data_IF_805034792968
#
_entry.id   IF_805034792968
#
_cell.length_a   1.000
_cell.length_b   1.000
_cell.length_c   1.000
_cell.angle_alpha   90.00
_cell.angle_beta   90.00
_cell.angle_gamma   90.00
#
_symmetry.space_group_name_H-M   'P 1'
#
loop_
_entity.id
_entity.type
_entity.pdbx_description
1 polymer ?
#
# COMPACT_ATOMS: atom_id res chain seq x y z
N UNK A 1 13.44 -21.94 25.20
CA UNK A 1 13.27 -21.58 23.97
C UNK A 1 13.77 -20.08 23.48
N UNK A 2 15.24 -19.98 22.88
CA UNK A 2 15.93 -18.98 22.47
C UNK A 2 15.28 -18.78 20.85
N UNK A 3 14.45 -17.54 21.09
CA UNK A 3 14.62 -16.86 19.99
C UNK A 3 15.60 -16.45 19.09
N UNK A 4 15.86 -17.09 18.22
CA UNK A 4 17.51 -16.43 17.61
C UNK A 4 16.97 -15.29 16.97
N UNK A 5 17.18 -14.27 16.61
CA UNK A 5 16.73 -12.69 16.09
C UNK A 5 18.06 -12.96 14.97
N UNK A 6 17.85 -13.09 13.78
CA UNK A 6 18.51 -13.32 12.72
C UNK A 6 18.70 -11.62 12.65
N UNK A 7 20.08 -11.17 12.62
CA UNK A 7 20.12 -9.46 12.01
C UNK A 7 19.61 -9.57 10.52
N UNK A 8 19.26 -8.20 10.50
CA UNK A 8 19.06 -8.38 8.96
C UNK A 8 20.46 -7.78 8.37
N UNK A 9 21.21 -8.63 7.46
CA UNK A 9 22.04 -8.72 6.92
C UNK A 9 22.11 -7.10 5.91
N UNK A 10 23.28 -6.54 6.23
CA UNK A 10 22.94 -5.30 5.27
C UNK A 10 23.71 -5.62 3.72
N UNK A 11 22.21 -5.22 3.35
CA UNK A 11 22.06 -5.36 1.63
C UNK A 11 22.33 -4.08 1.39
N UNK A 12 24.15 -4.07 0.95
CA UNK A 12 24.49 -3.17 -0.36
C UNK A 12 23.72 -2.91 -1.29
N UNK A 13 23.19 -1.31 -1.39
CA UNK A 13 22.13 -0.71 -2.02
C UNK A 13 22.52 -0.93 -3.46
N UNK A 14 21.99 -1.85 -4.26
CA UNK A 14 22.10 -1.72 -5.89
C UNK A 14 22.42 -0.71 -6.58
N UNK A 15 23.19 -0.10 -6.97
CA UNK A 15 23.94 0.96 -8.00
C UNK A 15 22.76 0.92 -9.07
N UNK A 16 22.21 1.87 -9.15
CA UNK A 16 21.15 2.26 -10.37
C UNK A 16 21.06 1.96 -11.44
N UNK A 17 21.17 0.60 -11.50
CA UNK A 17 20.38 0.03 -12.58
C UNK A 17 18.95 0.62 -13.45
N UNK A 18 19.07 1.25 -14.64
CA UNK A 18 17.96 1.54 -15.40
C UNK A 18 16.74 0.43 -15.31
N UNK A 19 16.11 0.35 -15.07
CA UNK A 19 14.82 -0.84 -14.95
C UNK A 19 15.18 -1.33 -16.92
N UNK A 20 14.73 -2.33 -17.06
CA UNK A 20 14.71 -2.90 -18.32
C UNK A 20 12.79 -2.94 -18.16
N UNK A 21 12.10 -1.90 -18.79
CA UNK A 21 11.37 -1.45 -18.68
C UNK A 21 10.50 -0.61 -18.15
N UNK A 22 9.12 -0.48 -18.48
CA UNK A 22 8.27 1.22 -17.94
C UNK A 22 8.09 0.89 -16.80
N UNK A 23 7.88 1.56 -15.79
CA UNK A 23 7.55 1.96 -14.34
C UNK A 23 6.56 1.06 -14.18
N UNK A 24 6.25 0.44 -12.86
CA UNK A 24 5.24 0.10 -12.36
C UNK A 24 3.87 0.70 -12.29
N UNK A 25 4.27 2.02 -11.76
CA UNK A 25 3.31 3.14 -11.55
C UNK A 25 4.42 4.38 -12.32
N UNK A 26 3.82 5.47 -13.15
CA UNK A 26 4.67 6.82 -13.37
C UNK A 26 2.91 8.10 -13.74
N UNK A 27 3.81 8.70 -12.89
CA UNK A 27 3.06 10.45 -12.59
C UNK A 27 3.14 11.29 -13.13
N UNK A 28 2.84 11.95 -14.14
CA UNK A 28 3.32 13.09 -14.44
C UNK A 28 2.69 14.35 -14.48
N UNK A 29 3.00 15.70 -13.85
CA UNK A 29 2.15 16.54 -13.99
C UNK A 29 1.31 16.60 -13.15
N UNK A 30 0.34 15.46 -12.40
CA UNK A 30 -0.53 15.27 -11.60
C UNK A 30 -1.24 16.10 -10.74
N UNK A 31 -2.32 17.20 -11.29
CA UNK A 31 -3.00 18.06 -10.28
C UNK A 31 -4.63 17.77 -10.21
N UNK A 32 -4.97 17.74 -9.10
CA UNK A 32 -6.45 17.53 -8.24
C UNK A 32 -6.50 18.31 -7.74
N UNK A 33 -7.85 18.48 -7.73
CA UNK A 33 -8.43 20.18 -7.18
C UNK A 33 -9.83 19.42 -6.57
N UNK A 34 -10.36 19.68 -5.52
CA UNK A 34 -11.87 19.85 -4.94
C UNK A 34 -12.14 21.49 -4.93
N UNK A 35 -13.85 21.76 -5.24
CA UNK A 35 -13.90 23.20 -5.34
C UNK A 35 -13.17 24.42 -5.62
N UNK A 36 -11.93 23.82 -6.56
CA UNK A 36 -10.92 25.33 -7.03
C UNK A 36 -9.70 25.26 -5.53
N UNK A 37 -9.84 24.09 -4.98
CA UNK A 37 -8.76 24.40 -3.87
C UNK A 37 -7.71 22.72 -4.30
N UNK A 38 -6.82 23.09 -5.09
CA UNK A 38 -5.98 21.80 -5.31
C UNK A 38 -5.52 20.93 -3.54
N UNK A 39 -5.41 19.88 -3.99
CA UNK A 39 -5.37 18.53 -3.33
C UNK A 39 -4.11 17.84 -3.40
N UNK A 40 -3.71 17.87 -4.98
CA UNK A 40 -2.14 17.53 -5.66
C UNK A 40 -1.77 18.64 -6.49
N UNK A 41 -0.90 19.25 -6.37
CA UNK A 41 -0.22 19.81 -7.23
C UNK A 41 0.96 19.70 -7.91
N UNK A 42 1.04 19.45 -9.35
CA UNK A 42 1.89 19.20 -10.04
C UNK A 42 3.03 18.01 -9.68
N UNK A 43 2.27 16.51 -9.36
CA UNK A 43 2.72 15.73 -8.93
C UNK A 43 3.40 14.65 -9.85
N UNK A 44 5.01 14.77 -9.74
CA UNK A 44 6.01 13.50 -10.83
C UNK A 44 6.58 12.61 -9.75
N UNK A 45 5.87 11.57 -10.12
CA UNK A 45 6.38 10.20 -9.63
C UNK A 45 6.90 9.17 -10.25
N UNK A 46 8.04 7.81 -10.18
CA UNK A 46 7.94 7.13 -10.93
C UNK A 46 8.34 6.05 -10.17
N UNK A 47 7.62 4.72 -9.64
CA UNK A 47 7.89 3.91 -8.88
C UNK A 47 9.02 2.96 -9.42
N UNK A 48 9.86 2.61 -8.30
CA UNK A 48 10.51 1.73 -8.59
C UNK A 48 10.17 0.39 -8.94
N UNK A 49 10.74 -0.89 -9.98
CA UNK A 49 9.75 -2.28 -9.94
C UNK A 49 10.05 -2.86 -8.72
N UNK A 50 9.22 -3.60 -8.27
CA UNK A 50 9.25 -4.21 -7.02
C UNK A 50 9.49 -3.68 -6.16
N UNK A 51 9.07 -4.00 -4.79
CA UNK A 51 9.62 -3.70 -2.82
C UNK A 51 8.50 -3.12 -2.67
N UNK A 52 8.19 -2.43 -1.54
CA UNK A 52 7.44 -1.96 -1.09
C UNK A 52 7.74 -0.35 -0.74
N UNK A 53 6.87 0.61 -0.81
CA UNK A 53 6.40 2.11 -1.55
C UNK A 53 5.82 2.89 -0.20
N UNK A 54 6.27 3.32 0.77
CA UNK A 54 5.28 4.03 1.92
C UNK A 54 5.38 5.63 1.05
N UNK A 55 3.64 6.17 1.33
CA UNK A 55 3.55 7.30 0.69
C UNK A 55 3.10 8.13 2.35
N UNK A 56 3.89 9.07 2.61
CA UNK A 56 4.08 9.62 3.75
C UNK A 56 3.75 10.78 3.96
N UNK A 57 2.93 11.79 4.75
CA UNK A 57 2.48 13.30 4.82
C UNK A 57 1.67 13.37 6.22
N UNK A 58 1.25 14.86 6.27
CA UNK A 58 0.38 14.83 7.31
C UNK A 58 -0.91 14.75 6.47
N UNK A 59 -1.86 14.54 7.92
CA UNK A 59 -3.21 14.69 7.41
C UNK A 59 -3.82 15.97 6.67
N UNK A 60 -4.47 15.62 5.35
CA UNK A 60 -4.82 16.25 3.99
C UNK A 60 -3.46 16.79 3.02
N UNK A 61 -2.67 16.03 3.45
CA UNK A 61 -1.79 16.01 2.45
C UNK A 61 -2.05 15.66 0.77
N UNK A 62 -2.89 14.96 0.98
CA UNK A 62 -3.61 14.76 -0.40
C UNK A 62 -2.80 13.49 -0.79
N UNK A 63 -2.79 12.17 0.46
CA UNK A 63 -1.86 10.40 -0.13
C UNK A 63 -3.18 9.98 -0.42
N UNK A 64 -4.96 9.94 0.32
CA UNK A 64 -5.37 8.62 0.02
C UNK A 64 -5.93 9.71 -1.85
N UNK A 65 -6.09 10.95 -2.14
CA UNK A 65 -6.15 11.74 -2.92
C UNK A 65 -5.49 10.90 -4.34
N UNK A 66 -4.68 10.99 -4.19
CA UNK A 66 -3.27 10.62 -4.94
C UNK A 66 -3.34 9.10 -5.47
N UNK A 67 -3.93 8.03 -4.32
CA UNK A 67 -4.42 6.76 -4.54
C UNK A 67 -5.93 6.64 -5.41
N UNK A 68 -6.60 7.13 -4.95
CA UNK A 68 -7.89 7.43 -5.74
C UNK A 68 -8.20 7.86 -7.43
N UNK A 69 -6.72 9.05 -7.32
CA UNK A 69 -6.15 9.98 -8.97
C UNK A 69 -5.58 8.41 -9.65
N UNK A 70 -4.47 7.92 -9.11
CA UNK A 70 -3.89 6.57 -9.26
C UNK A 70 -4.44 5.70 -10.00
N UNK A 71 -6.14 5.04 -9.42
CA UNK A 71 -6.93 4.83 -9.54
C UNK A 71 -8.35 5.14 -10.73
N UNK A 72 -8.15 6.07 -11.19
CA UNK A 72 -9.27 6.40 -11.73
C UNK A 72 -10.36 6.62 -11.05
N UNK A 73 -10.65 7.14 -10.08
CA UNK A 73 -11.87 7.08 -9.10
C UNK A 73 -11.95 8.78 -9.01
N UNK A 74 -11.07 9.69 -9.10
CA UNK A 74 -11.22 11.35 -8.86
C UNK A 74 -10.62 12.02 -10.60
N UNK A 75 -11.49 12.77 -11.09
CA UNK A 75 -10.93 13.00 -11.79
C UNK A 75 -9.70 14.20 -11.73
N UNK A 76 -8.32 14.04 -12.92
CA UNK A 76 -7.26 15.26 -12.33
C UNK A 76 -8.29 16.59 -13.32
N UNK A 77 -7.12 17.55 -12.83
CA UNK A 77 -7.36 18.68 -13.54
C UNK A 77 -6.25 18.77 -14.67
N UNK A 78 -5.28 17.96 -14.39
CA UNK A 78 -4.32 18.24 -15.32
C UNK A 78 -3.52 16.83 -15.43
N UNK A 79 -2.44 16.42 -15.75
CA UNK A 79 -1.20 15.72 -15.77
C UNK A 79 -1.76 13.84 -16.54
N UNK A 80 -0.83 12.99 -16.24
CA UNK A 80 -1.00 11.57 -16.40
C UNK A 80 -1.22 10.77 -15.69
N UNK A 81 -1.57 9.61 -15.84
CA UNK A 81 -0.92 8.40 -14.63
C UNK A 81 -0.83 7.13 -15.56
N UNK A 82 0.38 6.17 -15.74
CA UNK A 82 0.41 5.42 -16.47
C UNK A 82 0.74 4.28 -15.77
N UNK A 83 0.22 2.97 -15.76
CA UNK A 83 0.62 2.06 -14.95
C UNK A 83 1.31 0.83 -16.48
N UNK A 84 2.47 -0.18 -16.12
CA UNK A 84 3.50 -0.20 -16.64
C UNK A 84 3.34 0.20 -18.30
N UNK A 85 3.77 1.48 -18.29
CA UNK A 85 3.90 2.37 -19.26
C UNK A 85 2.28 2.65 -20.67
N UNK A 86 1.34 2.29 -19.90
CA UNK A 86 0.10 2.49 -20.46
C UNK A 86 -1.31 3.33 -19.88
N UNK A 87 -1.94 3.83 -20.09
CA UNK A 87 -2.92 4.27 -19.14
C UNK A 87 -3.90 3.34 -18.41
N UNK A 88 -3.85 3.96 -17.04
CA UNK A 88 -4.44 3.16 -15.98
C UNK A 88 -6.44 2.35 -16.50
N UNK A 89 -6.75 2.76 -17.15
CA UNK A 89 -7.85 2.55 -17.98
C UNK A 89 -7.76 1.10 -19.12
N UNK A 90 -6.08 0.78 -18.97
CA UNK A 90 -6.27 -0.27 -19.75
C UNK A 90 -5.80 -1.17 -19.45
N UNK A 91 -5.08 -0.65 -17.70
CA UNK A 91 -4.21 -2.02 -17.01
C UNK A 91 -4.92 -2.48 -15.57
N UNK A 92 -6.47 -1.86 -15.48
CA UNK A 92 -6.90 -1.98 -14.13
C UNK A 92 -7.02 -3.68 -13.92
N UNK A 93 -6.86 -4.60 -14.45
CA UNK A 93 -6.81 -6.03 -14.10
C UNK A 93 -5.33 -6.31 -12.93
N UNK A 94 -4.15 -5.26 -13.56
CA UNK A 94 -3.09 -5.39 -13.17
C UNK A 94 -2.65 -4.99 -11.76
N UNK A 95 -4.21 -4.14 -11.08
CA UNK A 95 -3.57 -3.64 -10.12
C UNK A 95 -5.01 -4.02 -9.22
N UNK A 96 -3.75 -4.12 -7.60
CA UNK A 96 -5.31 -4.67 -6.51
C UNK A 96 -5.77 -3.22 -5.70
N UNK A 97 -6.64 -3.65 -5.10
CA UNK A 97 -6.56 -2.24 -4.05
C UNK A 97 -7.31 -2.77 -2.65
N UNK A 98 -6.45 -2.23 -1.98
CA UNK A 98 -7.08 -2.18 -0.24
C UNK A 98 -7.55 -0.80 0.15
N UNK A 99 -8.75 -0.46 0.16
CA UNK A 99 -9.45 0.82 0.58
C UNK A 99 -9.49 1.10 2.22
N UNK A 100 -9.46 2.27 2.45
CA UNK A 100 -9.77 2.91 3.67
C UNK A 100 -10.81 2.25 4.33
N UNK A 101 -10.61 1.47 5.40
CA UNK A 101 -11.59 0.81 5.97
C UNK A 101 -13.16 1.70 6.07
N UNK A 102 -12.74 3.28 6.91
CA UNK A 102 -13.68 4.15 6.51
C UNK A 102 -14.41 4.74 5.64
N UNK A 103 -14.26 4.16 4.57
CA UNK A 103 -14.86 4.56 3.14
C UNK A 103 -15.73 3.75 2.57
N UNK A 104 -15.76 2.18 3.47
CA UNK A 104 -16.31 1.25 2.62
C UNK A 104 -17.65 0.78 3.24
N UNK A 105 -18.61 0.60 2.77
CA UNK A 105 -20.13 0.37 3.55
C UNK A 105 -20.26 -1.25 4.35
N UNK A 106 -20.15 -1.31 4.77
CA UNK A 106 -19.56 -2.58 6.01
C UNK A 106 -21.43 -3.30 6.23
N UNK A 107 -22.25 -2.80 6.19
CA UNK A 107 -23.73 -2.97 5.86
C UNK A 107 -24.52 -4.16 5.20
N UNK A 108 -23.69 -4.05 3.74
CA UNK A 108 -23.93 -4.96 3.17
C UNK A 108 -24.39 -6.54 3.38
N UNK A 109 -25.36 -6.99 3.18
CA UNK A 109 -25.18 -8.99 3.33
C UNK A 109 -24.60 -9.52 2.30
N UNK A 110 -23.37 -9.52 2.69
CA UNK A 110 -22.33 -10.48 1.85
C UNK A 110 -21.59 -11.61 2.62
N UNK A 111 -21.44 -12.43 2.44
CA UNK A 111 -20.13 -13.10 3.22
C UNK A 111 -18.86 -12.51 2.96
N UNK A 112 -17.91 -12.69 3.60
CA UNK A 112 -16.44 -12.77 3.69
C UNK A 112 -16.06 -13.49 2.45
N UNK A 113 -16.07 -14.70 2.09
CA UNK A 113 -15.99 -15.53 0.42
C UNK A 113 -16.51 -14.48 -0.10
N UNK A 114 -18.02 -13.82 -0.61
CA UNK A 114 -18.36 -13.71 -1.72
C UNK A 114 -17.47 -12.14 -1.82
N UNK A 115 -17.12 -11.31 -1.07
CA UNK A 115 -16.19 -10.52 -0.73
C UNK A 115 -15.17 -10.13 -1.23
N UNK A 116 -14.12 -11.31 -1.11
CA UNK A 116 -12.71 -12.06 -1.92
C UNK A 116 -12.98 -12.42 -3.19
N UNK A 117 -14.28 -12.73 -3.56
CA UNK A 117 -15.06 -13.40 -5.02
C UNK A 117 -14.75 -12.40 -5.93
N UNK A 118 -15.24 -11.14 -5.39
CA UNK A 118 -15.48 -10.11 -5.87
C UNK A 118 -14.22 -9.41 -6.59
N UNK A 119 -12.84 -10.14 -5.88
CA UNK A 119 -11.64 -9.78 -6.45
C UNK A 119 -11.29 -10.26 -7.34
N UNK A 120 -12.14 -11.77 -8.47
CA UNK A 120 -11.53 -12.26 -9.21
C UNK A 120 -12.51 -11.70 -10.56
N UNK A 121 -13.43 -11.01 -10.62
CA UNK A 121 -14.36 -10.38 -11.24
C UNK A 121 -13.27 -10.13 -13.20
N UNK A 122 -12.26 -9.09 -12.11
CA UNK A 122 -11.59 -8.54 -13.57
C UNK A 122 -11.28 -9.79 -14.15
N UNK A 123 -11.40 -11.02 -13.91
CA UNK A 123 -10.51 -11.77 -14.90
C UNK A 123 -11.57 -13.22 -15.40
N UNK A 124 -13.16 -12.90 -14.53
CA UNK A 124 -14.26 -13.98 -14.77
C UNK A 124 -14.98 -13.41 -15.83
N UNK A 125 -14.97 -11.77 -16.06
CA UNK A 125 -15.65 -11.50 -17.13
C UNK A 125 -17.07 -11.07 -16.56
N UNK A 126 -17.83 -9.90 -17.41
CA UNK A 126 -18.97 -9.64 -16.89
C UNK A 126 -19.92 -10.67 -17.14
N UNK A 127 -20.09 -11.39 -18.10
CA UNK A 127 -21.04 -12.46 -18.68
C UNK A 127 -20.97 -13.95 -18.08
N UNK A 128 -19.65 -14.40 -16.94
CA UNK A 128 -19.57 -15.74 -16.76
C UNK A 128 -20.37 -15.53 -15.11
N UNK A 129 -20.35 -16.64 -15.01
CA UNK A 129 -20.73 -17.25 -13.71
C UNK A 129 -19.41 -17.39 -12.96
N UNK A 130 -19.64 -16.82 -11.40
CA UNK A 130 -18.46 -17.39 -10.55
C UNK A 130 -18.51 -19.11 -10.52
N UNK A 131 -17.21 -19.91 -10.78
CA UNK A 131 -17.14 -21.20 -10.93
C UNK A 131 -16.70 -21.62 -9.83
N UNK A 132 -16.64 -22.93 -9.34
CA UNK A 132 -15.83 -23.23 -8.01
C UNK A 132 -14.55 -23.06 -8.00
N UNK A 133 -13.47 -23.09 -9.27
CA UNK A 133 -12.49 -23.09 -9.12
C UNK A 133 -12.04 -21.24 -8.86
N UNK A 134 -12.71 -20.58 -8.86
CA UNK A 134 -12.98 -18.95 -8.71
C UNK A 134 -13.59 -19.10 -6.89
N UNK A 135 -14.07 -19.69 -6.22
CA UNK A 135 -14.40 -19.50 -4.88
C UNK A 135 -13.34 -20.25 -4.27
N UNK A 136 -12.72 -21.31 -4.65
CA UNK A 136 -11.40 -21.87 -4.26
C UNK A 136 -10.14 -21.41 -4.31
N UNK A 137 -10.03 -20.27 -4.96
CA UNK A 137 -9.02 -19.35 -5.48
C UNK A 137 -9.47 -18.11 -4.32
N UNK A 138 -10.64 -17.75 -4.27
CA UNK A 138 -11.10 -16.85 -3.23
C UNK A 138 -10.89 -17.62 -1.64
N UNK A 139 -11.03 -18.86 -1.06
CA UNK A 139 -10.94 -19.26 -0.05
C UNK A 139 -9.30 -19.29 0.17
N UNK A 140 -8.76 -19.74 -0.24
CA UNK A 140 -7.28 -19.67 -0.83
C UNK A 140 -6.71 -18.05 -0.31
N UNK A 141 -7.14 -17.42 -0.66
CA UNK A 141 -6.49 -15.87 -0.41
C UNK A 141 -6.94 -15.63 1.41
N UNK A 142 -8.05 -16.45 1.66
CA UNK A 142 -8.32 -15.96 2.85
C UNK A 142 -8.06 -17.41 4.07
N UNK A 143 -7.46 -17.84 3.67
CA UNK A 143 -6.60 -18.75 4.33
C UNK A 143 -5.19 -17.98 4.13
N UNK A 144 -5.05 -17.03 3.32
CA UNK A 144 -3.29 -16.53 3.53
C UNK A 144 -3.36 -15.23 4.89
N UNK A 145 -4.80 -15.04 5.36
CA UNK A 145 -5.16 -14.28 6.02
C UNK A 145 -5.55 -14.35 7.61
N UNK A 146 -5.62 -16.09 7.81
CA UNK A 146 -6.35 -16.26 8.55
C UNK A 146 -7.65 -16.46 8.71
N UNK A 147 -8.58 -16.03 7.61
CA UNK A 147 -9.83 -15.77 7.71
C UNK A 147 -10.75 -17.09 6.92
N UNK A 148 -10.37 -17.99 7.15
CA UNK A 148 -10.65 -19.05 6.39
C UNK A 148 -12.29 -19.91 7.10
N UNK A 149 -12.15 -19.82 8.22
CA UNK A 149 -13.37 -20.03 9.60
C UNK A 149 -14.17 -19.34 9.23
N UNK A 150 -13.95 -17.98 8.97
CA UNK A 150 -14.68 -16.69 8.72
C UNK A 150 -15.76 -16.81 7.62
N UNK A 151 -14.86 -17.64 6.35
CA UNK A 151 -14.99 -17.30 5.21
C UNK A 151 -16.79 -17.22 4.60
N UNK A 152 -17.97 -18.13 5.35
CA UNK A 152 -19.48 -17.72 5.28
C UNK A 152 -20.13 -16.83 6.22
N UNK A 153 -19.55 -16.04 6.93
CA UNK A 153 -19.82 -14.80 8.10
C UNK A 153 -20.16 -14.00 7.20
N UNK A 154 -21.28 -12.67 7.20
CA UNK A 154 -21.46 -11.56 6.74
C UNK A 154 -20.31 -10.73 6.65
N UNK A 155 -19.92 -9.95 6.41
CA UNK A 155 -19.05 -9.07 6.40
C UNK A 155 -18.87 -7.61 7.62
N UNK A 156 -20.26 -7.50 7.91
CA UNK A 156 -20.86 -6.54 8.57
C UNK A 156 -20.56 -6.86 10.22
N UNK A 157 -20.41 -8.64 10.29
CA UNK A 157 -20.61 -9.24 11.65
C UNK A 157 -18.88 -9.47 12.03
N UNK A 158 -18.35 -8.89 11.10
CA UNK A 158 -16.91 -9.05 11.47
C UNK A 158 -16.16 -7.68 12.45
N UNK A 159 -15.07 -8.03 13.24
CA UNK A 159 -14.80 -7.02 13.65
C UNK A 159 -14.07 -6.35 12.98
N UNK A 160 -13.29 -4.74 13.49
CA UNK A 160 -12.83 -4.13 12.37
C UNK A 160 -11.17 -4.64 11.34
N UNK A 161 -10.54 -5.61 12.40
CA UNK A 161 -9.33 -5.89 12.06
C UNK A 161 -9.66 -7.55 11.03
N UNK A 162 -10.65 -7.98 11.59
CA UNK A 162 -10.96 -9.03 10.60
C UNK A 162 -11.72 -8.84 8.90
N UNK A 163 -12.32 -7.80 9.12
CA UNK A 163 -12.76 -6.94 7.82
C UNK A 163 -11.47 -6.30 7.08
N UNK A 164 -10.39 -5.94 7.82
CA UNK A 164 -9.60 -5.52 7.52
C UNK A 164 -8.59 -6.36 6.22
N UNK A 165 -8.30 -7.57 7.05
CA UNK A 165 -8.25 -8.94 6.12
C UNK A 165 -8.85 -9.51 5.26
N UNK A 166 -10.02 -9.63 5.51
CA UNK A 166 -10.67 -9.55 4.65
C UNK A 166 -10.63 -8.98 2.99
N UNK A 167 -10.78 -7.68 3.08
CA UNK A 167 -9.99 -6.44 2.16
C UNK A 167 -8.92 -6.94 1.64
N UNK A 168 -8.31 -7.30 1.93
CA UNK A 168 -6.65 -7.82 1.86
C UNK A 168 -6.64 -8.90 1.30
N UNK A 169 -7.46 -10.04 1.61
CA UNK A 169 -7.47 -11.13 1.03
C UNK A 169 -7.86 -11.06 -0.51
N UNK A 170 -9.35 -9.82 -0.70
CA UNK A 170 -10.24 -9.75 -1.33
C UNK A 170 -8.67 -9.30 -2.68
N UNK A 171 -7.92 -8.26 -2.49
CA UNK A 171 -6.88 -7.67 -3.09
C UNK A 171 -5.80 -8.94 -3.78
N UNK A 172 -5.21 -9.82 -2.30
CA UNK A 172 -4.78 -10.76 -2.95
C UNK A 172 -5.54 -11.89 -4.15
N UNK A 173 -6.56 -12.18 -4.01
CA UNK A 173 -7.26 -12.90 -5.07
C UNK A 173 -7.49 -12.39 -6.58
N UNK A 174 -7.16 -10.76 -6.65
CA UNK A 174 -6.66 -10.34 -8.08
C UNK A 174 -5.33 -10.44 -8.73
N UNK A 175 -4.55 -11.16 -7.81
CA UNK A 175 -3.04 -11.71 -8.27
C UNK A 175 -2.35 -10.59 -9.17
N UNK A 176 -2.61 -9.23 -8.71
CA UNK A 176 -2.39 -8.14 -9.18
C UNK A 176 -1.04 -8.34 -9.26
N UNK A 177 -0.36 -6.87 -10.08
CA UNK A 177 1.20 -6.96 -10.00
C UNK A 177 2.08 -5.60 -9.61
N UNK A 178 0.94 -4.83 -9.54
CA UNK A 178 0.36 -3.27 -8.60
C UNK A 178 -0.44 -3.22 -7.54
N UNK A 179 -0.41 -3.17 -6.64
CA UNK A 179 -1.09 -2.91 -5.06
C UNK A 179 -1.39 -1.48 -4.57
N UNK A 180 -2.28 -1.07 -4.32
CA UNK A 180 -2.43 -0.05 -3.57
C UNK A 180 -3.04 0.28 -2.29
N UNK A 181 -2.45 0.31 -1.28
CA UNK A 181 -3.11 0.34 0.30
C UNK A 181 -3.16 1.15 1.02
N UNK A 182 -4.59 1.94 1.10
CA UNK A 182 -4.94 2.91 1.75
C UNK A 182 -4.71 2.92 3.47
N UNK A 183 -3.73 2.93 4.13
CA UNK A 183 -3.85 3.08 5.41
C UNK A 183 -4.18 1.25 6.34
N UNK A 184 -3.32 0.48 5.64
CA UNK A 184 -3.92 -1.14 6.10
C UNK A 184 -3.61 -0.86 7.65
N UNK A 185 -2.79 -0.12 7.94
CA UNK A 185 -2.43 -0.20 9.72
C UNK A 185 -3.21 0.57 10.42
N UNK A 186 -4.01 1.26 9.84
CA UNK A 186 -5.11 2.11 11.10
C UNK A 186 -5.73 1.62 11.92
N UNK A 187 -6.03 1.76 13.08
CA UNK A 187 -6.61 1.63 14.05
C UNK A 187 -6.99 -0.58 14.03
N UNK A 188 -5.95 -0.87 13.33
CA UNK A 188 -5.55 -2.84 13.96
C UNK A 188 -5.09 -3.24 14.90
N UNK A 189 -5.85 -4.13 15.48
CA UNK A 189 -4.79 -5.43 16.56
C UNK A 189 -3.41 -5.63 15.92
N UNK A 190 -2.31 -6.23 16.95
CA UNK A 190 -1.42 -6.53 16.60
C UNK A 190 -1.45 -7.82 16.28
N UNK A 191 -2.14 -8.55 15.99
CA UNK A 191 -2.32 -9.68 14.93
C UNK A 191 -2.54 -9.43 13.64
N UNK A 192 -3.66 -8.70 13.08
CA UNK A 192 -3.87 -8.36 12.12
C UNK A 192 -2.33 -7.42 11.76
N UNK A 193 -2.16 -6.71 12.22
CA UNK A 193 -0.92 -5.82 11.89
C UNK A 193 0.24 -6.98 11.06
N UNK A 194 0.16 -8.24 12.09
CA UNK A 194 1.31 -9.20 11.44
C UNK A 194 1.07 -10.21 10.02
N UNK A 195 -0.94 -9.56 10.10
CA UNK A 195 -0.92 -10.79 8.66
C UNK A 195 -0.65 -10.06 7.82
N UNK A 196 -1.68 -8.41 8.21
CA UNK A 196 -0.97 -7.45 6.93
C UNK A 196 0.90 -7.54 6.56
N UNK A 197 1.87 -7.06 7.46
CA UNK A 197 2.84 -7.13 7.33
C UNK A 197 3.70 -8.72 6.59
N UNK A 198 3.10 -9.93 7.32
CA UNK A 198 3.29 -10.77 6.67
C UNK A 198 2.96 -11.46 4.61
N UNK A 199 1.67 -10.29 4.82
CA UNK A 199 0.99 -10.40 3.09
C UNK A 199 2.32 -9.24 2.10
N UNK A 200 2.92 -8.29 2.80
CA UNK A 200 3.47 -7.33 1.89
C UNK A 200 4.95 -7.88 1.67
N UNK A 201 5.46 -8.75 2.99
CA UNK A 201 6.82 -9.80 2.46
C UNK A 201 6.33 -11.08 1.35
N UNK A 202 5.18 -11.27 1.42
CA UNK A 202 4.99 -12.37 0.36
C UNK A 202 4.89 -11.37 -1.18
N UNK A 203 4.31 -10.37 -1.41
CA UNK A 203 4.10 -9.96 -2.19
C UNK A 203 5.51 -9.28 -2.37
N UNK A 204 6.23 -8.54 -2.01
CA UNK A 204 7.76 -8.50 -2.06
C UNK A 204 8.36 -9.38 -2.83
N UNK A 205 8.13 -10.78 -1.74
CA UNK A 205 9.25 -11.62 -2.52
C UNK A 205 8.91 -12.14 -3.46
N UNK A 206 7.47 -12.25 -4.26
CA UNK A 206 7.05 -12.26 -5.55
C UNK A 206 6.91 -11.55 -6.23
N UNK A 207 8.07 -10.22 -5.92
CA UNK A 207 8.68 -9.11 -6.89
C UNK A 207 7.13 -8.10 -7.35
N UNK A 208 6.32 -8.13 -6.33
CA UNK A 208 5.00 -7.24 -6.61
C UNK A 208 5.01 -5.73 -6.28
N UNK A 209 5.38 -4.34 -7.02
CA UNK A 209 5.33 -3.41 -6.16
C UNK A 209 3.98 -3.13 -5.14
N UNK A 210 4.36 -2.64 -4.34
CA UNK A 210 3.30 -1.94 -3.31
C UNK A 210 3.03 -1.04 -2.64
N UNK A 211 2.58 0.19 -3.04
CA UNK A 211 2.36 1.30 -2.69
C UNK A 211 1.25 1.85 -1.71
N UNK A 212 1.77 2.08 -0.23
CA UNK A 212 1.19 1.79 1.07
C UNK A 212 1.06 3.20 1.27
N UNK A 213 0.08 3.80 1.87
CA UNK A 213 -0.15 5.19 2.82
C UNK A 213 0.06 4.48 4.07
N UNK A 214 1.26 5.42 4.55
CA UNK A 214 1.45 5.01 6.04
C UNK A 214 1.58 6.22 7.10
N UNK A 215 1.21 6.23 8.01
CA UNK A 215 1.20 7.36 8.95
C UNK A 215 2.16 7.27 10.42
N UNK A 216 2.57 5.98 10.59
CA UNK A 216 3.45 5.94 11.75
C UNK A 216 4.88 5.80 10.93
N UNK A 217 5.45 7.10 11.34
CA UNK A 217 6.66 7.31 10.82
C UNK A 217 7.63 6.50 11.08
N UNK A 218 7.46 5.96 12.90
CA UNK A 218 8.97 4.86 13.38
C UNK A 218 8.74 3.58 13.00
N UNK A 219 7.43 3.02 11.79
CA UNK A 219 7.59 1.87 11.39
C UNK A 219 8.09 1.88 10.06
N UNK A 220 8.23 3.22 9.31
CA UNK A 220 8.67 3.23 8.02
C UNK A 220 9.67 2.50 7.67
N UNK A 221 10.92 2.72 8.46
CA UNK A 221 12.17 1.95 8.00
C UNK A 221 12.22 0.88 8.34
N UNK A 222 11.27 0.07 9.17
CA UNK A 222 11.00 -1.72 9.10
C UNK A 222 10.55 -2.26 8.25
N UNK A 223 9.77 -1.54 7.57
CA UNK A 223 8.39 -2.18 6.83
C UNK A 223 8.88 -1.85 5.32
N UNK A 224 9.19 -0.38 4.77
CA UNK A 224 9.54 -0.11 3.66
C UNK A 224 10.70 -0.15 2.80
N UNK A 225 10.76 -0.21 1.49
CA UNK A 225 12.31 -0.09 0.89
C UNK A 225 12.31 1.63 0.59
N UNK A 226 11.15 2.14 -0.09
CA UNK A 226 11.22 3.03 -0.30
C UNK A 226 10.09 3.88 -0.04
N UNK A 227 10.32 5.35 0.17
CA UNK A 227 9.48 6.42 0.31
C UNK A 227 8.86 7.66 -0.53
N UNK A 228 7.84 8.37 -0.68
CA UNK A 228 7.71 9.17 -1.45
C UNK A 228 6.74 10.33 -0.12
N UNK A 229 7.41 11.26 0.38
CA UNK A 229 6.83 12.30 0.83
C UNK A 229 6.01 13.20 0.20
N UNK A 230 5.02 13.57 0.71
CA UNK A 230 3.75 14.41 -0.01
C UNK A 230 3.38 14.99 1.14
N UNK A 231 3.29 16.70 0.30
CA UNK A 231 2.26 17.65 1.35
C UNK A 231 1.62 18.51 -0.01
N UNK A 232 1.03 18.12 -0.53
CA UNK A 232 0.52 18.65 -1.76
C UNK A 232 0.78 18.30 -2.82
N UNK A 233 2.23 18.67 -2.74
CA UNK A 233 3.67 18.25 -3.59
C UNK A 233 4.28 17.08 -3.42
N UNK A 234 5.20 16.25 -4.21
CA UNK A 234 6.52 15.72 -3.87
C UNK A 234 7.13 16.70 -3.26
N UNK A 235 7.95 16.05 -1.86
CA UNK A 235 8.63 16.78 -0.82
C UNK A 235 9.97 16.03 -1.32
N UNK A 236 10.20 15.02 -1.13
CA UNK A 236 10.84 14.08 -1.50
C UNK A 236 10.63 12.76 -1.71
N UNK A 237 11.74 11.92 -3.04
CA UNK A 237 11.04 10.66 -2.74
C UNK A 237 12.30 9.89 -3.48
N UNK A 238 12.54 8.63 -3.12
CA UNK A 238 13.62 7.36 -2.88
C UNK A 238 13.54 6.56 -2.03
N UNK A 239 14.80 5.87 -1.90
CA UNK A 239 15.25 4.95 -1.04
C UNK A 239 14.49 5.44 0.88
N UNK A 240 14.19 4.78 1.64
CA UNK A 240 13.87 5.17 2.85
C UNK A 240 14.73 5.73 3.29
N UNK A 241 16.06 5.37 3.79
CA UNK A 241 17.56 5.53 4.09
C UNK A 241 17.69 7.18 3.67
N UNK A 242 17.59 7.88 2.73
CA UNK A 242 18.01 8.81 2.06
C UNK A 242 16.85 9.82 2.12
N UNK A 243 15.25 9.88 2.47
CA UNK A 243 14.15 10.08 2.64
C UNK A 243 13.54 10.43 3.58
N UNK A 244 13.74 9.42 4.76
CA UNK A 244 13.37 9.30 5.90
C UNK A 244 14.22 10.48 6.86
N UNK A 245 14.86 11.31 6.24
CA UNK A 245 15.57 12.61 7.37
C UNK A 245 14.87 13.34 7.96
N UNK A 246 15.40 13.75 9.04
CA UNK A 246 15.31 14.84 10.35
C UNK A 246 14.61 16.60 9.18
N UNK A 247 14.89 16.40 8.23
CA UNK A 247 14.87 18.04 7.20
C UNK A 247 14.21 18.07 6.54
N UNK A 248 14.11 16.67 5.47
CA UNK A 248 12.78 15.78 4.86
C UNK A 248 11.35 16.60 5.22
N UNK A 249 11.52 15.40 6.94
CA UNK A 249 9.97 15.41 7.27
C UNK A 249 9.99 16.57 8.22
N UNK A 250 10.85 17.28 8.83
CA UNK A 250 10.48 18.89 8.85
C UNK A 250 9.48 19.97 7.86
N UNK A 251 10.29 19.44 6.63
CA UNK A 251 10.02 20.27 5.35
C UNK A 251 8.36 19.68 5.16
N UNK A 252 8.00 18.55 5.06
CA UNK A 252 6.69 17.52 4.99
C UNK A 252 5.66 18.09 5.92
N UNK A 253 5.70 18.77 7.39
CA UNK A 253 5.25 18.45 8.19
C UNK A 253 4.76 19.84 8.41
N UNK A 254 5.55 20.82 7.52
CA UNK A 254 5.28 22.23 7.93
C UNK A 254 6.55 23.26 9.22
N UNK A 255 7.23 21.96 9.76
CA UNK A 255 8.44 22.88 10.27
C UNK A 255 7.95 22.52 12.19
N UNK A 256 6.99 21.67 12.23
CA UNK A 256 6.53 21.29 13.72
C UNK A 256 7.93 20.41 13.99
N UNK A 257 8.61 20.91 15.35
CA UNK A 257 9.65 19.41 15.49
C UNK A 257 8.72 17.91 15.66
N UNK A 258 9.29 17.04 14.61
CA UNK A 258 8.91 15.81 14.92
C UNK A 258 9.86 15.44 16.05
N UNK A 259 9.37 14.01 16.84
CA UNK A 259 10.19 13.22 17.67
C UNK A 259 11.18 12.62 16.48
N UNK A 260 12.87 12.68 16.17
CA UNK A 260 13.60 12.00 15.45
C UNK A 260 13.20 10.14 15.67
N UNK A 261 13.04 9.56 14.59
CA UNK A 261 13.00 8.43 14.41
C UNK A 261 14.66 7.52 15.19
N UNK A 262 14.02 7.28 16.38
CA UNK A 262 14.58 5.96 17.40
C UNK A 262 16.08 5.77 16.50
N UNK A 263 16.52 6.55 17.03
CA UNK A 263 18.64 6.48 16.32
C UNK A 263 18.95 4.83 17.02
N UNK A 264 19.28 4.56 15.85
CA UNK A 264 19.33 2.70 15.82
C UNK A 264 21.25 2.76 16.91
N UNK A 265 20.66 2.56 17.97
CA UNK A 265 22.03 1.74 19.16
C UNK A 265 23.20 2.27 19.15
N UNK A 266 23.70 3.49 20.03
CA UNK A 266 24.75 3.02 20.57
C UNK A 266 24.63 1.87 21.92
N UNK A 267 25.18 1.30 21.34
CA UNK A 267 25.85 0.30 21.99
C UNK A 267 26.90 -0.41 21.84
N UNK A 268 27.55 0.09 22.81
CA UNK A 268 29.43 -0.05 23.37
C UNK A 268 29.98 1.14 23.01
N UNK A 269 30.16 1.46 24.43
CA UNK A 269 31.34 1.89 25.30
C UNK A 269 30.79 2.03 26.71
N UNK A 270 31.12 1.29 27.68
CA UNK A 270 31.62 1.13 29.06
C UNK A 270 32.10 -0.31 29.26
N UNK A 271 33.52 -0.49 29.34
CA UNK A 271 34.35 -1.29 30.02
C UNK A 271 35.38 -0.98 30.44
N UNK A 272 35.66 -0.26 31.37
CA UNK A 272 36.82 -0.38 32.44
C UNK A 272 36.81 -0.03 34.01
#
# INVERSE_FOLDING_TARGET
MQYLWRTPGSRTAPEEASPIGPPPLEIRGLTVAYHRRPVLWNVDYAAPPGGLIAVVGPNGAGKSTLIKACLGLVPSVSGSVEVFGRPIAKQRRLIGYVPQRESVDWDFPVSALDVVAMGRYGKIGWFRPVTRAHKEAALHALERVGMADFAKRQIGQLSGGQQQRVFLARALAQEAQLYFMDEPFAGVDAATERAVLQVLRDLDAAGRTVICVHHDLQTVSDYFDHALLLNTRVVAQGPVARVMTPDLLSRTYGGRPMPAPAALGAFGAEAS
#
